data_IF_551859392744
#
_entry.id   IF_551859392744
#
_cell.length_a   1.000
_cell.length_b   1.000
_cell.length_c   1.000
_cell.angle_alpha   90.00
_cell.angle_beta   90.00
_cell.angle_gamma   90.00
#
_symmetry.space_group_name_H-M   'P 1'
#
loop_
_entity.id
_entity.type
_entity.pdbx_description
1 polymer ?
#
# COMPACT_ATOMS: atom_id res chain seq x y z
N UNK A 1 13.33 -0.05 21.51
CA UNK A 1 14.02 -0.86 20.36
C UNK A 1 13.72 -0.76 19.24
N UNK A 2 13.64 -0.36 18.14
CA UNK A 2 13.67 -0.53 16.87
C UNK A 2 13.16 -2.12 16.13
N UNK A 3 12.06 -2.64 15.81
CA UNK A 3 11.55 -3.99 15.30
C UNK A 3 12.40 -4.42 14.09
N UNK A 4 13.18 -4.13 13.19
CA UNK A 4 14.02 -4.39 12.21
C UNK A 4 12.76 -5.54 11.36
N UNK A 5 12.49 -6.44 11.75
CA UNK A 5 11.18 -7.43 11.39
C UNK A 5 10.11 -6.80 10.71
N UNK A 6 9.76 -6.10 11.82
CA UNK A 6 8.84 -5.69 11.65
C UNK A 6 8.66 -4.00 10.60
N UNK A 7 9.92 -3.55 10.61
CA UNK A 7 9.98 -2.34 9.86
C UNK A 7 10.29 -2.94 8.48
N UNK A 8 10.87 -4.34 8.39
CA UNK A 8 11.38 -4.85 7.02
C UNK A 8 9.54 -5.02 5.91
N UNK A 9 9.08 -5.72 7.28
CA UNK A 9 7.72 -6.16 6.85
C UNK A 9 6.70 -5.25 6.09
N UNK A 10 6.92 -4.12 7.11
CA UNK A 10 5.96 -2.58 6.50
C UNK A 10 6.55 -2.23 5.19
N UNK A 11 8.03 -2.10 5.17
CA UNK A 11 8.23 -1.52 3.85
C UNK A 11 7.87 -2.75 2.50
N UNK A 12 8.11 -3.87 2.87
CA UNK A 12 7.68 -4.89 1.69
C UNK A 12 6.36 -4.67 1.36
N UNK A 13 5.33 -4.64 2.34
CA UNK A 13 4.10 -4.32 2.30
C UNK A 13 3.80 -3.33 1.47
N UNK A 14 4.52 -2.03 1.61
CA UNK A 14 4.32 -0.32 1.14
C UNK A 14 4.78 -0.84 -0.43
N UNK A 15 5.50 -1.65 -1.04
CA UNK A 15 6.04 -2.02 -2.16
C UNK A 15 5.15 -2.95 -2.98
N UNK A 16 4.64 -3.78 -2.10
CA UNK A 16 3.06 -4.55 -2.74
C UNK A 16 1.83 -3.59 -2.66
N UNK A 17 1.54 -2.92 -2.17
CA UNK A 17 0.77 -1.85 -2.16
C UNK A 17 0.61 -1.15 -3.39
N UNK A 18 2.19 -0.55 -3.56
CA UNK A 18 2.09 0.14 -4.48
C UNK A 18 2.24 -0.64 -6.14
N UNK A 19 2.33 -1.43 -6.06
CA UNK A 19 2.22 -2.33 -7.43
C UNK A 19 0.97 -3.05 -7.34
N UNK A 20 0.30 -3.22 -6.36
CA UNK A 20 -0.99 -3.53 -6.29
C UNK A 20 -1.83 -2.00 -7.08
N UNK A 21 -1.36 -0.84 -6.76
CA UNK A 21 -2.42 0.30 -7.33
C UNK A 21 -2.15 0.59 -9.06
N UNK A 22 -0.63 -0.06 -9.18
CA UNK A 22 -0.13 -0.24 -10.76
C UNK A 22 -1.06 -1.45 -11.37
N UNK A 23 -1.44 -2.07 -10.83
CA UNK A 23 -1.76 -3.19 -11.60
C UNK A 23 -3.28 -2.98 -11.80
N UNK A 24 -3.87 -2.48 -10.66
CA UNK A 24 -5.06 -1.99 -10.20
C UNK A 24 -5.93 -0.68 -11.58
N UNK A 25 -4.21 -0.46 -12.17
CA UNK A 25 -4.74 1.27 -12.86
C UNK A 25 -4.40 0.03 -14.03
N UNK A 26 -3.64 -0.22 -14.48
CA UNK A 26 -3.64 -1.31 -15.69
C UNK A 26 -4.84 -2.13 -16.14
N UNK A 27 -5.44 -3.20 -15.02
CA UNK A 27 -6.73 -3.65 -15.06
C UNK A 27 -7.75 -2.60 -15.69
N UNK A 28 -7.77 -1.07 -14.73
CA UNK A 28 -8.46 -0.46 -15.41
C UNK A 28 -9.16 0.11 -17.02
N UNK A 29 -7.54 0.33 -17.02
CA UNK A 29 -6.96 0.78 -18.49
C UNK A 29 -7.41 -0.41 -19.66
N UNK A 30 -6.98 -1.93 -19.46
CA UNK A 30 -7.79 -3.04 -20.07
C UNK A 30 -9.13 -3.25 -20.02
N UNK A 31 -9.59 -2.14 -19.15
CA UNK A 31 -11.29 -2.24 -19.08
C UNK A 31 -11.28 -3.93 -18.38
N UNK A 32 -10.23 -3.98 -17.99
CA UNK A 32 -10.90 -5.84 -16.82
C UNK A 32 -11.92 -5.84 -15.71
N UNK A 33 -12.30 -4.44 -15.19
CA UNK A 33 -12.75 -4.08 -14.01
C UNK A 33 -13.29 -3.11 -14.39
N UNK A 34 -14.49 -2.55 -13.42
CA UNK A 34 -15.51 -1.51 -13.40
C UNK A 34 -14.44 -0.51 -13.19
N UNK A 35 -14.76 0.93 -13.36
CA UNK A 35 -14.47 1.94 -13.01
C UNK A 35 -15.20 2.33 -11.52
N UNK A 36 -15.93 1.60 -11.22
CA UNK A 36 -16.48 2.11 -9.71
C UNK A 36 -15.59 1.26 -8.79
N UNK A 37 -15.45 -0.28 -9.21
CA UNK A 37 -14.67 -1.12 -8.31
C UNK A 37 -13.02 -1.04 -8.91
N UNK A 38 -11.90 0.17 -9.97
CA UNK A 38 -11.18 0.79 -9.73
C UNK A 38 -11.22 1.58 -8.44
N UNK A 39 -12.27 2.44 -8.43
CA UNK A 39 -12.09 3.55 -7.99
C UNK A 39 -11.77 2.95 -6.01
N UNK A 40 -12.92 1.90 -6.04
CA UNK A 40 -12.98 1.48 -4.70
C UNK A 40 -11.77 1.02 -4.19
N UNK A 41 -10.78 0.23 -4.91
CA UNK A 41 -10.01 -0.95 -4.91
C UNK A 41 -8.70 0.28 -3.98
N UNK A 42 -8.80 0.89 -5.44
CA UNK A 42 -7.43 2.31 -5.32
C UNK A 42 -7.77 2.87 -4.06
N UNK A 43 -8.52 2.98 -3.57
CA UNK A 43 -8.60 4.12 -2.55
C UNK A 43 -8.37 2.87 -1.19
N UNK A 44 -8.87 1.86 -1.59
CA UNK A 44 -8.26 1.04 0.18
C UNK A 44 -7.17 0.48 -0.04
N UNK A 45 -6.49 0.83 -1.40
CA UNK A 45 -5.12 0.37 -1.26
C UNK A 45 -4.01 1.89 -0.77
N UNK A 46 -4.60 3.23 -1.53
CA UNK A 46 -3.91 4.30 -0.82
C UNK A 46 -4.17 4.36 0.64
N UNK A 47 -5.20 3.81 1.03
CA UNK A 47 -5.42 4.44 2.65
C UNK A 47 -4.46 3.30 3.29
N UNK A 48 -4.33 2.02 2.91
CA UNK A 48 -3.34 0.87 3.57
C UNK A 48 -2.07 1.54 3.27
N UNK A 49 -1.46 2.28 2.43
CA UNK A 49 -0.57 2.66 2.39
C UNK A 49 0.18 3.82 3.21
N UNK A 50 -0.71 5.03 3.92
CA UNK A 50 -0.96 5.85 4.16
C UNK A 50 -0.32 5.28 5.83
N UNK A 51 -1.51 3.92 6.40
CA UNK A 51 -1.58 3.66 7.14
C UNK A 51 -0.43 2.56 7.48
N UNK A 52 0.50 2.07 6.81
CA UNK A 52 1.44 1.30 6.67
C UNK A 52 2.97 2.03 6.85
N UNK A 53 2.57 3.51 5.97
CA UNK A 53 3.71 4.50 6.23
C UNK A 53 3.70 5.08 7.62
N UNK A 54 2.67 5.75 8.02
CA UNK A 54 2.74 6.08 9.53
C UNK A 54 3.04 5.40 10.34
N UNK A 55 2.54 3.65 10.57
CA UNK A 55 3.37 2.75 11.23
C UNK A 55 4.98 2.54 11.02
N UNK A 56 5.46 2.79 9.84
CA UNK A 56 6.64 2.55 9.53
C UNK A 56 7.58 3.94 10.66
N UNK A 57 6.95 4.99 10.25
CA UNK A 57 7.80 6.40 10.40
C UNK A 57 7.47 6.13 11.92
N UNK A 58 6.28 5.52 12.88
CA UNK A 58 6.26 5.74 14.06
C UNK A 58 7.44 4.74 14.40
N UNK A 59 7.65 3.54 13.87
CA UNK A 59 8.53 2.62 14.52
C UNK A 59 10.00 3.20 14.55
N UNK A 60 10.56 3.72 13.29
CA UNK A 60 11.79 4.29 13.20
C UNK A 60 11.98 5.73 14.33
N UNK A 61 10.76 6.03 14.66
CA UNK A 61 11.20 6.99 15.84
C UNK A 61 11.13 6.84 17.02
N UNK A 62 10.89 5.55 16.82
CA UNK A 62 10.83 5.10 19.01
C UNK A 62 11.95 4.27 18.66
N UNK A 63 13.47 4.73 17.80
CA UNK A 63 14.56 4.42 18.12
C UNK A 63 15.26 4.64 18.81
#
# INVERSE_FOLDING_TARGET
MAMPRFARFCSIALGSASELEYHLLLARDLKLIQPRDYEELAGQATELKRMLTALFQKLNADR
#
